data_IF_716853548070
#
_entry.id   IF_716853548070
#
_cell.length_a   1.000
_cell.length_b   1.000
_cell.length_c   1.000
_cell.angle_alpha   90.00
_cell.angle_beta   90.00
_cell.angle_gamma   90.00
#
_symmetry.space_group_name_H-M   'P 1'
#
loop_
_entity.id
_entity.type
_entity.pdbx_description
1 polymer ?
#
# COMPACT_ATOMS: atom_id res chain seq x y z
N UNK A 1 -18.88 12.01 -0.26
CA UNK A 1 -19.52 12.02 -1.78
C UNK A 1 -20.29 13.02 -2.51
N UNK A 2 -18.66 13.43 -3.42
CA UNK A 2 -19.21 14.61 -4.30
C UNK A 2 -19.97 14.21 -5.62
N UNK A 3 -21.42 13.94 -5.78
CA UNK A 3 -21.75 13.10 -6.64
C UNK A 3 -22.15 14.12 -8.05
N UNK A 4 -21.36 14.04 -9.18
CA UNK A 4 -21.99 15.19 -9.99
C UNK A 4 -23.03 14.59 -10.78
N UNK A 5 -24.55 14.76 -10.95
CA UNK A 5 -25.69 14.77 -12.18
C UNK A 5 -25.21 14.83 -13.27
N UNK A 6 -25.34 14.48 -14.57
CA UNK A 6 -25.19 14.71 -16.27
C UNK A 6 -25.98 16.01 -16.19
N UNK A 7 -27.00 16.44 -15.45
CA UNK A 7 -27.56 17.98 -15.62
C UNK A 7 -26.78 18.52 -14.94
N UNK A 8 -25.75 18.74 -13.48
CA UNK A 8 -24.84 19.75 -13.68
C UNK A 8 -23.89 19.61 -14.49
N UNK A 9 -23.64 18.92 -15.04
CA UNK A 9 -22.45 18.94 -15.47
C UNK A 9 -22.64 19.41 -17.07
N UNK A 10 -23.74 19.69 -17.62
CA UNK A 10 -24.22 20.67 -18.47
C UNK A 10 -24.97 21.57 -18.51
N UNK A 11 -25.57 22.53 -16.99
CA UNK A 11 -25.36 23.72 -16.65
C UNK A 11 -24.14 24.57 -16.42
N UNK A 12 -23.02 23.86 -16.34
CA UNK A 12 -21.69 24.50 -15.93
C UNK A 12 -20.49 24.58 -16.52
N UNK A 13 -20.02 25.25 -17.60
CA UNK A 13 -18.99 24.81 -18.29
C UNK A 13 -17.56 24.14 -17.87
N UNK A 14 -17.33 24.09 -16.20
CA UNK A 14 -16.56 23.79 -16.08
C UNK A 14 -16.35 23.45 -14.89
N UNK A 15 -15.77 22.22 -14.72
CA UNK A 15 -16.24 21.21 -12.95
C UNK A 15 -14.86 21.41 -12.80
N UNK A 16 -14.83 22.57 -11.35
CA UNK A 16 -13.75 22.65 -10.45
C UNK A 16 -13.09 21.56 -9.05
N UNK A 17 -12.17 20.72 -9.81
CA UNK A 17 -11.69 19.39 -9.16
C UNK A 17 -10.53 20.07 -8.18
N UNK A 18 -10.98 20.57 -6.93
CA UNK A 18 -10.48 20.92 -5.79
C UNK A 18 -9.07 20.44 -5.58
N UNK A 19 -8.12 21.15 -6.23
CA UNK A 19 -6.81 20.83 -5.95
C UNK A 19 -6.18 19.82 -6.69
N UNK A 20 -4.42 19.56 -6.76
CA UNK A 20 -3.77 18.29 -7.60
C UNK A 20 -4.42 17.00 -6.63
N UNK A 21 -4.59 16.82 -5.72
CA UNK A 21 -5.58 15.78 -5.03
C UNK A 21 -6.66 15.42 -5.52
N UNK A 22 -7.47 16.19 -5.62
CA UNK A 22 -9.07 16.03 -6.20
C UNK A 22 -8.90 15.63 -7.65
N UNK A 23 -7.59 16.36 -8.08
CA UNK A 23 -7.81 15.76 -9.53
C UNK A 23 -6.93 14.02 -9.79
N UNK A 24 -5.57 14.15 -9.05
CA UNK A 24 -4.93 12.76 -8.93
C UNK A 24 -6.31 11.80 -8.70
N UNK A 25 -7.37 12.11 -7.86
CA UNK A 25 -8.08 10.49 -7.58
C UNK A 25 -9.21 11.28 -8.44
N UNK A 26 -10.01 11.82 -9.39
CA UNK A 26 -10.71 11.88 -10.03
C UNK A 26 -9.89 11.59 -11.64
N UNK A 27 -8.68 11.29 -11.56
CA UNK A 27 -7.90 10.60 -12.84
C UNK A 27 -7.87 8.92 -12.40
N UNK A 28 -7.31 8.92 -11.26
CA UNK A 28 -7.75 7.33 -10.92
C UNK A 28 -8.99 6.80 -11.21
N UNK A 29 -10.05 7.07 -10.27
CA UNK A 29 -11.19 6.61 -10.67
C UNK A 29 -11.58 6.51 -12.30
N UNK A 30 -11.33 8.04 -13.03
CA UNK A 30 -11.73 7.75 -14.50
C UNK A 30 -10.40 6.62 -15.19
N UNK A 31 -9.74 6.16 -14.34
CA UNK A 31 -8.94 5.57 -15.42
C UNK A 31 -9.28 4.70 -14.92
N UNK A 32 -10.07 3.73 -13.63
CA UNK A 32 -10.98 2.85 -13.28
C UNK A 32 -11.89 2.46 -13.86
N UNK A 33 -12.90 3.82 -14.33
CA UNK A 33 -13.96 3.84 -14.89
C UNK A 33 -13.98 3.44 -16.23
N UNK A 34 -12.70 4.14 -16.86
CA UNK A 34 -12.14 4.04 -18.86
C UNK A 34 -11.73 2.76 -18.69
N UNK A 35 -11.47 1.65 -17.38
CA UNK A 35 -11.10 0.25 -17.77
C UNK A 35 -12.64 -0.78 -17.63
N UNK A 36 -13.24 0.34 -16.82
CA UNK A 36 -14.79 -0.39 -16.88
C UNK A 36 -15.47 -0.71 -17.84
N UNK A 37 -15.12 0.57 -18.52
CA UNK A 37 -16.10 1.10 -19.92
C UNK A 37 -16.01 0.13 -21.22
N UNK A 38 -15.03 -0.60 -21.11
CA UNK A 38 -14.71 -1.13 -22.14
C UNK A 38 -16.29 -2.76 -22.39
N UNK A 39 -16.88 -3.02 -21.18
CA UNK A 39 -17.70 -3.99 -21.31
C UNK A 39 -19.37 -3.43 -21.99
N UNK A 40 -19.21 -3.10 -22.63
CA UNK A 40 -20.83 -2.70 -23.26
C UNK A 40 -21.23 -1.51 -22.65
N UNK A 41 -21.03 -0.47 -23.73
CA UNK A 41 -21.56 0.98 -23.72
C UNK A 41 -22.24 1.95 -22.59
N UNK A 42 -21.81 3.03 -23.24
CA UNK A 42 -21.16 4.59 -24.36
C UNK A 42 -20.94 5.42 -23.71
N UNK A 43 -22.52 6.35 -23.14
CA UNK A 43 -22.95 7.73 -23.28
C UNK A 43 -21.84 8.33 -21.87
N UNK A 44 -21.86 7.27 -20.83
CA UNK A 44 -21.21 7.90 -19.36
C UNK A 44 -19.44 8.22 -19.42
N UNK A 45 -18.86 7.46 -20.27
CA UNK A 45 -17.32 8.06 -20.46
C UNK A 45 -17.77 9.04 -21.57
N UNK A 46 -18.36 9.73 -22.18
CA UNK A 46 -18.22 10.90 -22.76
C UNK A 46 -17.99 12.22 -21.53
N UNK A 47 -19.42 11.93 -20.99
CA UNK A 47 -19.06 12.80 -19.65
C UNK A 47 -18.10 13.29 -18.85
N UNK A 48 -16.73 11.97 -18.63
CA UNK A 48 -15.97 12.17 -18.49
C UNK A 48 -14.88 12.62 -18.82
N UNK A 49 -15.04 13.46 -19.79
CA UNK A 49 -13.97 13.46 -20.89
C UNK A 49 -14.39 15.11 -21.48
N UNK A 50 -15.55 15.89 -21.35
CA UNK A 50 -15.98 17.37 -21.86
C UNK A 50 -15.10 18.26 -21.14
N UNK A 51 -13.42 18.02 -20.33
CA UNK A 51 -13.13 19.23 -19.88
C UNK A 51 -11.97 18.71 -21.37
N UNK A 52 -12.09 19.15 -22.76
CA UNK A 52 -12.62 19.90 -23.39
C UNK A 52 -12.77 21.67 -22.63
N UNK A 53 -11.34 21.43 -21.77
CA UNK A 53 -10.75 22.99 -21.69
C UNK A 53 -9.19 23.09 -21.52
N UNK A 54 -8.46 21.95 -22.70
CA UNK A 54 -7.39 22.92 -22.90
C UNK A 54 -6.87 22.29 -24.54
N UNK A 55 -7.21 23.05 -25.84
CA UNK A 55 -6.32 23.20 -26.86
C UNK A 55 -7.64 22.40 -27.86
N UNK A 56 -7.61 23.69 -28.61
CA UNK A 56 -8.60 23.72 -29.96
C UNK A 56 -8.28 23.41 -31.34
N UNK A 57 -6.56 22.54 -31.07
CA UNK A 57 -6.34 22.24 -32.50
C UNK A 57 -5.83 20.47 -32.51
N UNK A 58 -6.66 19.64 -31.44
CA UNK A 58 -5.72 18.27 -31.78
C UNK A 58 -7.29 17.49 -32.92
N UNK A 59 -7.23 17.33 -33.88
CA UNK A 59 -8.02 17.00 -34.96
C UNK A 59 -7.38 15.94 -35.74
N UNK A 60 -6.36 15.56 -34.75
CA UNK A 60 -5.55 13.80 -35.59
C UNK A 60 -5.40 12.70 -34.27
N UNK A 61 -5.78 12.50 -32.84
CA UNK A 61 -5.37 11.63 -32.08
C UNK A 61 -6.49 10.47 -31.64
N UNK A 62 -7.08 9.92 -32.91
CA UNK A 62 -7.98 8.84 -32.26
C UNK A 62 -6.78 7.46 -31.81
N UNK A 63 -5.47 7.83 -30.65
CA UNK A 63 -5.01 6.65 -30.03
C UNK A 63 -5.02 6.40 -28.78
N UNK A 64 -6.46 5.66 -28.81
CA UNK A 64 -6.83 5.08 -27.50
C UNK A 64 -5.58 4.36 -26.45
N UNK A 65 -6.63 4.44 -25.04
CA UNK A 65 -5.57 4.64 -24.06
C UNK A 65 -5.81 2.89 -23.51
N UNK A 66 -5.34 2.10 -24.48
CA UNK A 66 -5.35 0.76 -23.88
C UNK A 66 -4.12 0.42 -23.34
N UNK A 67 -4.21 0.07 -22.34
CA UNK A 67 -3.55 -0.41 -21.13
C UNK A 67 -3.47 -2.17 -22.08
N UNK A 68 -2.27 -2.43 -22.72
CA UNK A 68 -1.73 -3.67 -23.29
C UNK A 68 -1.70 -4.76 -21.95
N UNK A 69 -2.67 -4.65 -21.31
CA UNK A 69 -3.00 -5.86 -21.20
C UNK A 69 -3.79 -6.66 -22.07
N UNK A 70 -2.98 -7.77 -22.92
CA UNK A 70 -4.00 -8.14 -23.80
C UNK A 70 -5.25 -8.81 -23.25
N UNK A 71 -5.79 -7.68 -23.12
CA UNK A 71 -7.34 -8.49 -22.84
C UNK A 71 -8.17 -8.45 -23.99
N UNK A 72 -7.90 -8.80 -25.13
CA UNK A 72 -8.27 -9.23 -26.29
C UNK A 72 -9.15 -10.47 -26.35
N UNK A 73 -8.43 -11.38 -25.22
CA UNK A 73 -8.88 -12.38 -24.93
C UNK A 73 -10.10 -12.68 -23.80
N UNK A 74 -9.88 -11.59 -23.31
CA UNK A 74 -10.76 -11.44 -21.70
C UNK A 74 -12.01 -11.21 -21.71
N UNK A 75 -12.85 -12.10 -21.10
CA UNK A 75 -14.62 -10.97 -20.50
C UNK A 75 -14.48 -10.28 -19.99
N UNK A 76 -14.69 -9.25 -20.44
CA UNK A 76 -14.54 -7.73 -19.22
C UNK A 76 -15.91 -8.42 -18.18
N UNK A 77 -16.08 -7.79 -17.13
CA UNK A 77 -17.02 -8.20 -16.19
C UNK A 77 -17.96 -7.11 -15.98
N UNK A 78 -19.70 -7.89 -15.77
CA UNK A 78 -20.73 -7.62 -16.50
C UNK A 78 -21.43 -6.28 -15.36
N UNK A 79 -20.51 -6.30 -13.89
CA UNK A 79 -21.13 -5.77 -13.03
C UNK A 79 -19.86 -4.99 -12.12
N UNK A 80 -19.92 -4.20 -10.93
CA UNK A 80 -19.06 -3.63 -10.29
C UNK A 80 -18.75 -4.65 -9.65
N UNK A 81 -19.30 -5.94 -8.85
CA UNK A 81 -18.88 -6.92 -7.97
C UNK A 81 -17.88 -8.11 -8.67
N UNK A 82 -18.32 -8.59 -9.87
CA UNK A 82 -17.22 -9.24 -10.79
C UNK A 82 -16.37 -8.23 -11.37
N UNK A 83 -16.17 -7.07 -11.32
CA UNK A 83 -15.15 -5.79 -11.42
C UNK A 83 -14.22 -6.58 -10.76
N UNK A 84 -14.87 -6.29 -9.57
CA UNK A 84 -13.65 -6.21 -8.13
C UNK A 84 -12.90 -7.84 -7.88
N UNK A 85 -13.25 -8.66 -8.22
CA UNK A 85 -13.40 -9.78 -8.38
C UNK A 85 -12.04 -10.18 -9.65
N UNK A 86 -12.36 -9.85 -10.47
CA UNK A 86 -11.78 -9.84 -11.74
C UNK A 86 -10.25 -9.22 -11.90
N UNK A 87 -10.54 -8.20 -11.30
CA UNK A 87 -9.36 -7.27 -11.26
C UNK A 87 -8.31 -7.82 -10.28
N UNK A 88 -8.95 -8.18 -9.35
CA UNK A 88 -7.95 -9.22 -8.27
C UNK A 88 -7.51 -10.21 -8.99
N UNK A 89 -7.81 -11.21 -9.74
CA UNK A 89 -8.00 -12.01 -10.25
C UNK A 89 -6.52 -11.56 -11.82
N UNK A 90 -6.37 -10.23 -11.80
CA UNK A 90 -5.97 -9.65 -12.63
C UNK A 90 -4.44 -9.49 -11.94
N UNK A 91 -4.32 -8.99 -10.93
CA UNK A 91 -3.48 -8.11 -10.00
C UNK A 91 -2.02 -8.48 -10.18
N UNK A 92 -1.79 -9.90 -9.69
CA UNK A 92 -0.17 -10.52 -9.60
C UNK A 92 0.02 -10.27 -10.89
N UNK A 93 -0.65 -10.10 -12.03
CA UNK A 93 0.09 -10.49 -14.04
C UNK A 93 0.56 -8.65 -13.74
N UNK A 94 -0.66 -7.72 -13.31
CA UNK A 94 -0.47 -6.32 -13.29
C UNK A 94 0.43 -5.53 -12.25
N UNK A 95 1.21 -6.10 -10.93
CA UNK A 95 2.15 -6.01 -10.34
C UNK A 95 3.51 -6.46 -10.82
N UNK A 96 3.48 -7.82 -11.67
CA UNK A 96 4.45 -8.06 -12.38
C UNK A 96 4.91 -6.90 -13.44
N UNK A 97 4.03 -6.53 -14.18
CA UNK A 97 4.42 -5.70 -15.03
C UNK A 97 4.45 -4.45 -14.80
N UNK A 98 4.09 -4.11 -13.59
CA UNK A 98 4.89 -2.91 -13.36
C UNK A 98 5.96 -3.03 -12.57
N UNK A 99 6.05 -3.62 -11.61
CA UNK A 99 7.60 -4.43 -11.43
C UNK A 99 8.23 -4.47 -12.49
N UNK A 100 8.18 -4.50 -13.26
CA UNK A 100 9.05 -5.26 -14.83
C UNK A 100 9.86 -3.90 -14.87
N UNK A 101 8.17 -2.81 -15.96
CA UNK A 101 8.52 -2.01 -16.12
C UNK A 101 9.27 -0.77 -15.36
N UNK A 102 9.06 -0.77 -14.11
CA UNK A 102 9.71 0.31 -13.43
C UNK A 102 10.82 -0.13 -12.94
N UNK A 103 11.13 -1.15 -12.62
CA UNK A 103 12.43 -1.75 -12.42
C UNK A 103 13.85 -1.47 -13.74
N UNK A 104 13.11 -1.54 -14.76
CA UNK A 104 13.58 -1.41 -16.22
C UNK A 104 13.86 0.18 -16.70
N UNK A 105 12.99 0.84 -16.02
CA UNK A 105 12.95 2.01 -16.60
C UNK A 105 13.90 2.72 -17.29
N UNK A 106 15.12 2.66 -16.48
CA UNK A 106 16.42 3.34 -17.28
C UNK A 106 16.74 2.97 -18.51
N UNK A 107 16.24 1.54 -19.00
CA UNK A 107 16.50 0.88 -20.54
C UNK A 107 15.30 0.67 -21.02
N UNK A 108 14.31 0.94 -20.56
CA UNK A 108 12.96 1.38 -21.30
C UNK A 108 12.18 2.23 -21.29
N UNK A 109 12.65 3.38 -20.59
CA UNK A 109 12.06 4.89 -20.98
C UNK A 109 13.08 5.81 -21.69
N UNK A 110 14.22 5.66 -21.02
CA UNK A 110 15.88 6.41 -21.54
C UNK A 110 15.87 7.81 -20.80
N UNK A 111 14.62 8.09 -19.67
CA UNK A 111 14.81 9.64 -19.36
C UNK A 111 15.24 9.73 -17.74
N UNK A 112 16.01 8.49 -17.39
CA UNK A 112 16.89 8.53 -16.20
C UNK A 112 18.45 8.79 -16.28
N UNK A 113 19.18 9.66 -15.73
CA UNK A 113 20.34 10.23 -15.91
C UNK A 113 21.29 8.63 -15.46
N UNK A 114 22.44 9.38 -15.35
CA UNK A 114 23.71 8.12 -15.06
C UNK A 114 23.73 7.66 -13.70
N UNK A 115 22.96 8.43 -12.76
CA UNK A 115 23.31 7.98 -11.46
C UNK A 115 21.97 7.65 -10.57
N UNK A 116 21.35 7.60 -11.71
CA UNK A 116 19.59 6.77 -11.41
C UNK A 116 19.64 5.38 -11.48
N UNK A 117 18.42 4.80 -10.20
CA UNK A 117 18.69 3.16 -10.11
C UNK A 117 19.79 2.83 -9.62
N UNK A 118 20.67 2.93 -9.26
CA UNK A 118 21.96 2.75 -8.51
C UNK A 118 21.51 1.65 -7.10
N UNK A 119 20.62 2.50 -6.55
CA UNK A 119 20.36 1.82 -5.03
C UNK A 119 18.39 1.77 -5.19
N UNK A 120 18.11 0.62 -4.23
CA UNK A 120 16.95 0.40 -4.27
C UNK A 120 17.12 1.21 -2.77
N UNK A 121 15.90 2.02 -2.13
CA UNK A 121 15.53 2.10 -0.78
C UNK A 121 14.41 1.37 0.22
N UNK A 122 14.46 0.54 0.55
CA UNK A 122 12.99 0.08 1.51
C UNK A 122 12.68 0.61 2.51
N UNK A 123 11.65 0.65 2.87
CA UNK A 123 10.92 1.72 4.24
C UNK A 123 9.66 0.87 4.34
N UNK A 124 9.32 1.20 5.34
CA UNK A 124 7.58 0.71 6.25
C UNK A 124 6.93 1.62 6.48
N UNK A 125 5.75 2.50 6.02
CA UNK A 125 4.81 2.93 5.79
C UNK A 125 3.89 3.01 6.56
N UNK A 126 3.78 3.27 7.73
CA UNK A 126 2.88 3.08 9.13
C UNK A 126 1.63 4.12 9.14
N UNK A 127 1.20 5.03 8.25
CA UNK A 127 0.60 5.78 8.19
C UNK A 127 -0.86 5.33 7.59
N UNK A 128 -0.67 4.50 6.24
CA UNK A 128 -1.79 4.16 5.74
C UNK A 128 -2.43 2.67 5.77
N UNK A 129 -3.45 2.68 6.97
CA UNK A 129 -4.02 1.39 7.69
C UNK A 129 -5.51 1.72 6.77
N UNK A 130 -5.84 0.03 7.06
CA UNK A 130 -7.08 0.14 6.54
C UNK A 130 -7.49 -1.06 7.71
N UNK A 131 -8.82 -1.65 7.96
CA UNK A 131 -9.47 -2.87 8.95
C UNK A 131 -9.24 -4.18 8.35
N UNK A 132 -8.51 -4.78 9.14
CA UNK A 132 -8.09 -6.31 8.67
C UNK A 132 -8.79 -7.56 9.46
N UNK A 133 -8.83 -8.37 8.77
CA UNK A 133 -8.79 -9.17 9.38
C UNK A 133 -7.95 -10.15 10.99
N UNK A 134 -8.82 -10.24 12.18
CA UNK A 134 -8.33 -10.52 13.08
C UNK A 134 -7.42 -12.20 13.31
N UNK A 135 -7.80 -12.81 12.10
CA UNK A 135 -7.10 -14.19 11.97
C UNK A 135 -5.63 -13.76 11.70
N UNK A 136 -5.00 -14.64 13.33
CA UNK A 136 -3.32 -14.57 13.09
C UNK A 136 -2.75 -15.72 12.39
N UNK A 137 -1.48 -15.43 12.21
CA UNK A 137 -1.08 -17.28 12.09
C UNK A 137 -1.04 -18.13 10.55
N UNK A 138 -1.79 -16.88 9.76
CA UNK A 138 -2.29 -17.43 8.41
C UNK A 138 -0.88 -18.05 8.32
N UNK A 139 -0.77 -19.14 7.67
CA UNK A 139 0.82 -19.82 7.46
C UNK A 139 0.72 -19.86 5.54
N UNK A 140 1.50 -19.28 4.88
CA UNK A 140 1.58 -19.38 3.55
C UNK A 140 2.89 -19.39 3.17
N UNK A 141 3.38 -20.60 2.12
CA UNK A 141 4.47 -21.08 1.67
C UNK A 141 4.92 -20.04 0.67
N UNK A 142 6.00 -19.35 0.18
CA UNK A 142 6.60 -18.78 -0.81
C UNK A 142 7.64 -19.65 -1.52
N UNK A 143 8.22 -19.51 -2.98
CA UNK A 143 9.63 -20.17 -3.67
C UNK A 143 10.69 -19.90 -2.51
N UNK A 144 10.50 -19.17 -1.53
CA UNK A 144 11.73 -18.75 -0.63
C UNK A 144 11.83 -19.77 0.74
N UNK A 145 10.28 -19.61 1.14
CA UNK A 145 10.21 -19.75 2.50
C UNK A 145 8.99 -21.19 2.34
N UNK A 146 9.45 -22.26 3.29
CA UNK A 146 8.04 -23.69 3.54
C UNK A 146 7.23 -22.93 4.03
N UNK A 147 7.64 -22.20 5.09
CA UNK A 147 6.25 -21.54 5.62
C UNK A 147 6.37 -20.14 6.27
N UNK A 148 5.78 -19.12 5.78
CA UNK A 148 5.79 -17.84 6.34
C UNK A 148 4.44 -17.67 7.02
N UNK A 149 4.50 -17.28 8.78
CA UNK A 149 3.48 -16.79 9.29
C UNK A 149 2.86 -15.64 8.98
N UNK A 150 1.82 -15.31 8.36
CA UNK A 150 0.98 -13.84 7.85
C UNK A 150 -0.43 -13.67 8.80
N UNK A 151 -0.99 -12.10 8.70
CA UNK A 151 -2.20 -12.02 9.14
C UNK A 151 -2.77 -12.25 7.70
N UNK A 152 -4.07 -12.34 8.38
CA UNK A 152 -5.02 -12.29 6.99
C UNK A 152 -5.24 -10.80 6.78
N UNK A 153 -4.96 -11.17 5.35
CA UNK A 153 -5.18 -9.60 4.55
C UNK A 153 -6.47 -8.81 4.26
N UNK A 154 -7.46 -10.10 4.68
CA UNK A 154 -8.82 -9.98 4.05
C UNK A 154 -9.69 -8.78 5.09
N UNK A 155 -10.68 -8.08 5.02
CA UNK A 155 -11.58 -7.21 5.72
C UNK A 155 -12.61 -8.33 6.19
N UNK A 156 -12.89 -7.66 7.46
CA UNK A 156 -13.68 -8.05 8.54
C UNK A 156 -14.89 -8.41 7.88
N UNK A 157 -16.24 -8.80 8.10
CA UNK A 157 -17.44 -8.98 7.42
C UNK A 157 -17.85 -7.84 8.49
N UNK A 158 -18.94 -6.97 8.00
CA UNK A 158 -19.81 -5.85 9.29
C UNK A 158 -20.19 -6.59 10.06
N UNK A 159 -19.90 -6.00 10.99
CA UNK A 159 -20.23 -5.95 12.87
C UNK A 159 -18.97 -7.03 13.21
N UNK A 160 -17.99 -7.54 12.48
CA UNK A 160 -17.52 -8.91 12.84
C UNK A 160 -15.86 -8.14 12.87
N UNK A 161 -15.17 -9.09 13.39
CA UNK A 161 -13.54 -8.91 13.86
C UNK A 161 -12.94 -10.38 12.94
N UNK A 162 -13.74 -10.80 12.19
CA UNK A 162 -12.99 -11.97 10.97
C UNK A 162 -13.93 -11.59 9.57
N UNK A 163 -13.26 -11.80 8.85
CA UNK A 163 -13.46 -12.31 7.43
C UNK A 163 -14.54 -13.62 7.06
N UNK A 164 -15.25 -13.91 6.25
CA UNK A 164 -15.85 -14.47 6.12
C UNK A 164 -15.39 -15.98 6.43
N UNK A 165 -14.41 -16.44 6.05
CA UNK A 165 -13.37 -17.17 6.15
C UNK A 165 -13.08 -17.54 7.20
N UNK A 166 -12.99 -16.66 8.23
CA UNK A 166 -12.48 -16.77 9.44
C UNK A 166 -13.68 -16.57 10.78
N UNK A 167 -14.91 -16.41 9.90
CA UNK A 167 -16.03 -16.26 10.77
C UNK A 167 -15.90 -17.73 12.30
N UNK A 168 -15.63 -18.95 11.42
CA UNK A 168 -15.77 -19.69 12.53
C UNK A 168 -14.45 -19.91 13.77
N UNK A 169 -13.75 -19.18 13.40
CA UNK A 169 -13.10 -18.86 15.24
C UNK A 169 -13.23 -18.05 16.02
N UNK A 170 -14.81 -17.22 15.73
CA UNK A 170 -15.84 -16.94 16.57
C UNK A 170 -15.95 -17.60 17.63
N UNK A 171 -16.02 -19.14 17.84
CA UNK A 171 -17.10 -20.05 18.43
C UNK A 171 -15.66 -20.43 19.34
N UNK A 172 -14.54 -20.57 18.74
CA UNK A 172 -13.53 -20.69 19.88
C UNK A 172 -12.73 -19.55 20.64
N UNK A 173 -13.70 -19.40 21.56
CA UNK A 173 -13.54 -18.30 22.50
C UNK A 173 -11.73 -18.66 22.88
N UNK A 174 -11.06 -17.91 22.74
CA UNK A 174 -9.80 -17.41 23.32
C UNK A 174 -9.25 -17.20 24.47
N UNK A 175 -9.81 -17.64 26.03
CA UNK A 175 -9.38 -17.48 27.11
C UNK A 175 -8.15 -17.14 27.90
N UNK A 176 -7.91 -16.05 26.83
CA UNK A 176 -6.06 -15.69 27.32
C UNK A 176 -6.69 -14.67 28.12
N UNK A 177 -6.69 -14.15 29.23
CA UNK A 177 -6.39 -13.26 30.22
C UNK A 177 -4.72 -13.15 30.38
N UNK A 178 -3.81 -12.03 30.78
CA UNK A 178 -3.04 -11.54 31.31
C UNK A 178 -1.37 -11.79 31.07
N UNK A 179 -0.50 -11.36 29.92
CA UNK A 179 0.93 -11.27 29.89
C UNK A 179 1.50 -10.16 30.24
N UNK A 180 2.31 -9.81 31.00
CA UNK A 180 2.47 -8.15 30.95
C UNK A 180 4.50 -8.09 30.59
N UNK A 181 4.76 -8.51 29.33
CA UNK A 181 6.66 -7.62 28.93
C UNK A 181 7.01 -8.37 27.93
N UNK A 182 6.82 -8.26 26.89
CA UNK A 182 7.71 -8.08 25.37
C UNK A 182 7.56 -7.05 24.58
N UNK A 183 8.66 -6.69 23.99
CA UNK A 183 9.09 -5.19 23.13
C UNK A 183 9.10 -5.52 21.42
N UNK A 184 8.53 -6.86 21.28
CA UNK A 184 7.94 -7.22 19.92
C UNK A 184 6.31 -6.27 20.39
N UNK A 185 5.90 -5.48 18.99
CA UNK A 185 4.82 -5.09 19.54
C UNK A 185 3.77 -6.29 20.35
N UNK A 186 3.50 -5.64 22.19
CA UNK A 186 3.05 -7.08 22.55
C UNK A 186 2.09 -7.75 21.69
N UNK A 187 1.95 -9.33 22.41
CA UNK A 187 0.88 -10.08 21.50
C UNK A 187 -0.20 -9.14 21.70
N UNK A 188 -0.74 -8.67 23.16
CA UNK A 188 -1.48 -7.60 23.60
C UNK A 188 -2.01 -6.72 22.66
N UNK A 189 -0.92 -5.83 21.42
CA UNK A 189 -1.11 -4.70 21.00
C UNK A 189 -1.69 -5.46 19.49
N UNK A 190 -0.27 -6.55 18.81
CA UNK A 190 -1.34 -7.33 17.92
C UNK A 190 -2.43 -7.95 18.10
N UNK A 191 -3.51 -8.69 18.98
CA UNK A 191 -4.33 -8.89 19.60
C UNK A 191 -5.07 -7.62 19.69
N UNK A 192 -5.16 -6.16 19.87
CA UNK A 192 -5.72 -5.74 19.52
C UNK A 192 -6.05 -5.16 18.36
N UNK A 193 -4.88 -5.13 16.97
CA UNK A 193 -4.65 -4.45 15.98
C UNK A 193 -5.78 -4.99 14.93
N UNK A 194 -6.51 -4.01 14.56
CA UNK A 194 -7.30 -4.70 13.65
C UNK A 194 -7.65 -3.78 12.56
N UNK A 195 -6.10 -3.42 12.54
CA UNK A 195 -5.89 -2.29 11.29
C UNK A 195 -4.37 -3.08 10.49
N UNK A 196 -4.29 -3.15 8.96
CA UNK A 196 -2.75 -3.24 8.95
C UNK A 196 -1.96 -2.00 9.67
N UNK A 197 -0.52 -2.98 9.15
CA UNK A 197 0.38 -2.16 9.69
C UNK A 197 0.67 -1.06 9.01
N UNK A 198 0.42 -1.32 7.55
CA UNK A 198 1.42 0.32 6.72
C UNK A 198 1.06 -0.29 5.04
N UNK A 199 2.19 0.14 4.46
CA UNK A 199 2.87 -0.28 3.34
C UNK A 199 4.38 -0.37 3.02
N UNK A 200 4.71 -1.53 2.89
CA UNK A 200 6.09 -1.67 2.60
C UNK A 200 6.49 -1.23 0.87
N UNK A 201 7.53 -0.18 0.95
CA UNK A 201 7.68 0.12 -0.62
C UNK A 201 8.98 -0.02 -0.65
N UNK A 202 9.71 -0.91 -2.03
CA UNK A 202 10.82 -0.51 -2.68
C UNK A 202 11.01 0.46 -3.38
N UNK A 203 11.87 1.58 -3.53
CA UNK A 203 12.12 2.98 -4.11
C UNK A 203 13.21 3.00 -4.90
N UNK A 204 13.56 3.41 -6.05
CA UNK A 204 15.05 3.38 -6.41
C UNK A 204 15.49 4.99 -5.73
N UNK A 205 16.45 5.47 -6.12
CA UNK A 205 17.52 6.59 -5.90
C UNK A 205 16.61 7.53 -6.57
N UNK A 206 16.04 7.44 -7.88
CA UNK A 206 15.19 8.85 -8.61
C UNK A 206 14.17 9.14 -7.75
N UNK A 207 13.41 8.15 -7.18
CA UNK A 207 12.21 8.39 -6.55
C UNK A 207 10.84 7.21 -7.04
N UNK A 208 11.47 6.62 -8.31
CA UNK A 208 10.50 5.69 -8.94
C UNK A 208 10.28 4.70 -7.91
N UNK A 209 8.92 3.97 -7.91
CA UNK A 209 8.44 3.39 -7.42
C UNK A 209 8.69 1.72 -7.98
N UNK A 210 9.14 1.21 -7.52
CA UNK A 210 9.63 -0.60 -7.87
C UNK A 210 8.64 -1.31 -7.66
N UNK A 211 8.54 -1.30 -6.28
CA UNK A 211 7.63 -2.54 -5.69
C UNK A 211 7.05 -2.17 -4.46
N UNK A 212 6.03 -2.98 -4.40
CA UNK A 212 5.62 -2.77 -2.73
C UNK A 212 4.57 -3.27 -2.41
N UNK A 213 4.52 -3.94 -1.05
CA UNK A 213 3.35 -4.57 -0.34
C UNK A 213 1.98 -4.33 0.93
N UNK A 214 0.82 -4.75 1.08
CA UNK A 214 0.35 -4.05 2.02
C UNK A 214 1.12 -4.89 3.22
N UNK A 215 1.48 -4.54 4.38
CA UNK A 215 2.14 -4.74 5.78
C UNK A 215 1.20 -5.10 6.65
N UNK A 216 0.65 -6.36 7.00
CA UNK A 216 -0.56 -6.46 7.86
C UNK A 216 -0.39 -6.73 9.30
N UNK A 217 0.90 -6.61 10.11
CA UNK A 217 1.49 -6.84 11.32
C UNK A 217 2.68 -6.33 11.25
N UNK A 218 3.59 -6.59 12.28
CA UNK A 218 5.00 -5.41 11.97
C UNK A 218 5.81 -6.16 11.43
N UNK A 219 6.29 -5.24 10.74
CA UNK A 219 7.08 -5.66 9.51
C UNK A 219 8.15 -6.50 9.81
N UNK A 220 8.44 -7.76 9.17
CA UNK A 220 9.06 -9.10 9.04
C UNK A 220 10.34 -9.02 8.48
N UNK A 221 11.70 -9.25 8.99
CA UNK A 221 12.72 -9.94 7.66
C UNK A 221 12.13 -10.45 6.71
N UNK A 222 11.28 -11.82 6.75
CA UNK A 222 10.60 -12.73 6.04
C UNK A 222 9.84 -12.24 5.38
N UNK A 223 9.02 -10.93 5.48
CA UNK A 223 8.02 -10.69 4.79
C UNK A 223 8.87 -9.31 3.82
N UNK A 224 10.03 -9.16 4.27
CA UNK A 224 10.72 -7.90 3.51
C UNK A 224 11.56 -9.14 2.03
N UNK A 225 12.19 -9.87 2.62
CA UNK A 225 12.87 -10.87 1.67
C UNK A 225 11.77 -11.66 0.51
N UNK A 226 10.81 -11.87 1.11
CA UNK A 226 9.92 -12.30 0.21
C UNK A 226 9.37 -11.64 -0.81
N UNK A 227 9.16 -10.45 -0.02
CA UNK A 227 8.99 -8.98 -1.74
C UNK A 227 10.10 -8.71 -2.19
N UNK A 228 11.25 -8.72 -1.54
CA UNK A 228 12.56 -8.28 -2.59
C UNK A 228 12.81 -9.20 -3.62
N UNK A 229 12.71 -10.92 -3.01
CA UNK A 229 12.82 -12.03 -3.91
C UNK A 229 12.30 -11.55 -5.26
N UNK A 230 10.67 -11.60 -5.25
CA UNK A 230 9.51 -11.50 -5.89
C UNK A 230 9.53 -10.38 -6.92
N UNK A 231 10.44 -9.14 -6.35
CA UNK A 231 10.86 -7.73 -7.20
C UNK A 231 12.28 -8.83 -8.26
N UNK A 232 13.20 -9.08 -7.83
CA UNK A 232 13.88 -9.66 -8.48
C UNK A 232 13.54 -10.48 -9.47
N UNK A 233 12.86 -11.57 -9.28
CA UNK A 233 11.62 -11.97 -10.02
C UNK A 233 11.44 -11.34 -11.23
N UNK A 234 10.29 -10.93 -10.83
CA UNK A 234 9.00 -9.33 -11.83
C UNK A 234 10.32 -8.77 -12.22
N UNK A 235 11.89 -8.15 -12.09
CA UNK A 235 12.36 -7.42 -12.79
C UNK A 235 13.45 -7.90 -13.83
N UNK A 236 12.53 -9.49 -13.72
CA UNK A 236 14.03 -10.03 -15.09
C UNK A 236 15.49 -9.73 -14.37
N UNK A 237 15.84 -10.25 -12.82
CA UNK A 237 16.76 -9.85 -12.17
C UNK A 237 17.78 -8.77 -12.89
N UNK A 238 17.04 -7.50 -13.43
CA UNK A 238 17.78 -5.99 -13.37
C UNK A 238 17.22 -5.76 -12.07
N UNK A 239 17.73 -6.23 -10.86
CA UNK A 239 17.47 -5.68 -9.50
C UNK A 239 19.13 -4.49 -9.44
N UNK A 240 18.42 -3.61 -8.36
CA UNK A 240 20.15 -2.23 -8.03
C UNK A 240 20.67 -3.20 -6.98
N UNK A 241 22.32 -3.24 -7.11
CA UNK A 241 23.12 -3.59 -6.75
C UNK A 241 23.57 -3.31 -5.46
N UNK A 242 23.00 -2.56 -4.78
CA UNK A 242 22.95 -1.48 -3.72
C UNK A 242 21.59 -1.27 -2.92
N UNK A 243 21.54 -2.50 -2.20
CA UNK A 243 20.19 -1.92 -1.22
C UNK A 243 20.43 -0.58 0.26
N UNK A 244 19.34 -0.11 0.49
CA UNK A 244 19.38 0.47 1.50
C UNK A 244 17.67 0.49 2.53
N UNK A 245 17.77 0.03 3.85
CA UNK A 245 17.00 -0.43 4.49
C UNK A 245 16.97 -0.02 6.13
N UNK A 246 16.42 0.46 6.61
CA UNK A 246 16.34 1.44 8.34
C UNK A 246 17.49 0.21 9.00
N UNK A 247 16.56 -1.09 8.97
CA UNK A 247 16.97 -2.39 9.49
C UNK A 247 17.85 -3.31 8.48
N UNK A 248 18.66 -2.51 7.84
CA UNK A 248 19.44 -3.34 7.20
C UNK A 248 20.61 -3.79 7.61
N UNK A 249 20.81 -3.68 8.90
CA UNK A 249 21.75 -4.83 9.82
C UNK A 249 21.40 -6.18 9.95
N UNK A 250 19.93 -6.26 10.77
CA UNK A 250 19.11 -7.68 10.98
C UNK A 250 18.86 -8.34 9.44
N UNK A 251 18.55 -7.58 8.38
CA UNK A 251 18.16 -7.91 7.35
C UNK A 251 19.60 -9.09 6.60
N UNK A 252 20.37 -8.31 6.64
CA UNK A 252 22.20 -8.91 6.36
C UNK A 252 22.17 -10.04 7.29
N UNK A 253 22.16 -9.82 8.36
CA UNK A 253 22.52 -11.02 9.15
C UNK A 253 21.90 -12.08 9.05
N UNK A 254 19.96 -11.99 9.00
CA UNK A 254 19.18 -13.00 8.39
C UNK A 254 19.27 -13.86 7.36
N UNK A 255 19.89 -12.55 6.17
CA UNK A 255 20.06 -13.70 4.89
C UNK A 255 21.19 -14.05 5.23
N UNK A 256 22.11 -14.11 5.48
CA UNK A 256 23.15 -14.60 5.78
C UNK A 256 23.41 -16.13 6.68
N UNK A 257 22.61 -15.66 7.44
CA UNK A 257 22.66 -16.85 8.95
C UNK A 257 21.28 -18.07 7.93
N UNK A 258 20.60 -17.61 7.58
CA UNK A 258 18.88 -18.63 7.05
C UNK A 258 19.60 -18.90 5.70
N UNK A 259 20.43 -18.40 5.38
CA UNK A 259 20.92 -19.07 3.64
C UNK A 259 20.91 -19.72 3.25
N UNK A 260 20.67 -21.39 2.64
CA UNK A 260 20.39 -22.43 2.67
C UNK A 260 19.76 -23.54 3.31
N UNK A 261 19.22 -22.65 4.84
CA UNK A 261 18.94 -23.39 5.71
C UNK A 261 17.07 -22.63 5.27
N UNK A 262 16.56 -21.61 6.46
CA UNK A 262 15.45 -21.44 5.99
C UNK A 262 14.81 -21.06 5.02
N UNK A 263 16.00 -20.14 4.59
CA UNK A 263 15.84 -19.22 3.09
C UNK A 263 16.29 -19.79 2.23
N UNK A 264 15.27 -20.69 1.32
CA UNK A 264 15.44 -21.85 0.03
C UNK A 264 16.70 -21.31 -0.84
N UNK A 265 17.75 -21.66 -1.52
CA UNK A 265 18.20 -21.28 -2.01
C UNK A 265 17.79 -21.46 -3.91
N UNK A 266 16.91 -20.23 -4.12
CA UNK A 266 16.49 -19.59 -5.33
C UNK A 266 17.48 -18.97 -6.19
N UNK A 267 17.37 -18.71 -7.37
CA UNK A 267 18.21 -17.39 -8.28
C UNK A 267 17.62 -16.05 -7.70
N UNK A 268 16.73 -15.77 -7.51
CA UNK A 268 16.04 -14.48 -6.87
C UNK A 268 17.12 -14.57 -5.28
N UNK A 269 16.71 -15.47 -4.23
CA UNK A 269 17.43 -15.37 -3.15
C UNK A 269 19.01 -15.49 -3.59
N UNK A 270 19.53 -16.41 -4.20
CA UNK A 270 21.43 -15.98 -4.38
C UNK A 270 21.27 -14.17 -4.91
N UNK A 271 20.93 -13.88 -5.87
CA UNK A 271 21.36 -12.60 -5.60
C UNK A 271 20.66 -11.68 -5.19
N UNK A 272 19.56 -11.69 -4.47
CA UNK A 272 19.60 -10.43 -2.75
C UNK A 272 20.71 -11.24 -2.52
N UNK A 273 21.61 -12.61 -1.51
CA UNK A 273 22.35 -12.82 -1.20
C UNK A 273 23.45 -11.88 -1.20
N UNK A 274 23.69 -11.69 -2.62
CA UNK A 274 25.24 -10.75 -3.26
C UNK A 274 25.10 -9.35 -2.99
N UNK A 275 23.64 -8.76 -2.88
CA UNK A 275 22.69 -7.24 -2.69
C UNK A 275 23.92 -6.98 -1.77
N UNK A 276 24.46 -5.85 -1.80
CA UNK A 276 25.31 -4.89 -1.22
C UNK A 276 24.46 -4.14 -0.71
N UNK A 277 23.59 -4.38 1.10
CA UNK A 277 23.25 -3.28 1.62
C UNK A 277 23.89 -2.46 2.69
N UNK A 278 23.41 -1.47 3.11
CA UNK A 278 23.26 -0.33 4.07
C UNK A 278 22.04 0.35 4.92
N UNK A 279 22.14 0.84 5.82
CA UNK A 279 21.83 1.36 6.72
C UNK A 279 20.95 2.49 5.98
N UNK A 280 20.10 3.40 6.45
CA UNK A 280 19.11 4.56 5.60
C UNK A 280 20.11 5.70 6.72
N UNK A 281 20.76 6.25 5.85
CA UNK A 281 21.33 7.82 6.44
C UNK A 281 20.95 8.08 8.05
N UNK A 282 19.62 8.44 7.77
CA UNK A 282 18.74 9.26 8.96
C UNK A 282 18.86 8.34 9.87
N UNK A 283 18.49 6.93 10.09
CA UNK A 283 18.55 5.66 10.61
C UNK A 283 19.43 5.66 11.17
N UNK A 284 20.90 5.47 10.80
CA UNK A 284 22.36 5.09 10.97
C UNK A 284 22.53 5.63 12.29
N UNK A 285 22.57 6.40 12.74
CA UNK A 285 22.70 7.16 14.15
C UNK A 285 21.92 6.26 15.54
N UNK A 286 21.15 5.57 15.38
CA UNK A 286 20.57 4.24 16.02
C UNK A 286 21.23 3.30 16.23
N UNK A 287 21.84 3.24 15.43
CA UNK A 287 22.47 1.76 15.00
C UNK A 287 24.05 1.89 15.41
N UNK A 288 23.89 1.20 16.71
CA UNK A 288 25.45 1.33 17.49
C UNK A 288 26.41 -0.22 17.75
N UNK A 289 25.66 -1.13 16.95
CA UNK A 289 27.03 -2.41 17.34
C UNK A 289 27.44 -2.11 16.45
N UNK A 290 29.06 -2.78 17.55
CA UNK A 290 30.17 -2.69 16.63
C UNK A 290 30.22 -3.47 14.72
N UNK A 291 29.47 -4.35 14.85
CA UNK A 291 29.41 -5.42 13.08
C UNK A 291 28.72 -3.93 12.58
N UNK A 292 27.53 -3.01 12.95
CA UNK A 292 26.91 -2.12 12.13
C UNK A 292 27.47 -1.69 11.60
N UNK A 293 28.01 -0.88 12.95
CA UNK A 293 28.79 0.30 12.31
C UNK A 293 30.14 0.19 11.11
N UNK A 294 30.88 -1.28 11.24
CA UNK A 294 31.70 -1.55 10.23
C UNK A 294 31.50 -1.94 9.25
N UNK A 295 30.38 -2.15 8.70
CA UNK A 295 29.67 -3.30 7.81
C UNK A 295 28.48 -2.26 6.97
N UNK A 296 28.10 -2.02 8.17
CA UNK A 296 26.30 -0.72 7.59
C UNK A 296 26.05 0.45 7.35
N UNK A 297 27.67 0.75 7.41
CA UNK A 297 27.38 2.44 7.40
C UNK A 297 27.69 2.90 5.97
N UNK A 298 26.28 3.97 5.71
CA UNK A 298 26.11 4.67 4.46
C UNK A 298 27.05 4.98 4.22
N UNK A 299 28.20 6.20 5.18
CA UNK A 299 29.02 6.81 4.50
C UNK A 299 30.09 6.47 4.48
N UNK A 300 30.57 5.30 4.31
CA UNK A 300 31.80 4.12 3.71
C UNK A 300 31.43 3.30 2.40
N UNK A 301 29.93 3.74 2.47
CA UNK A 301 29.52 3.08 0.82
C UNK A 301 29.64 4.18 -0.17
N UNK A 302 30.77 3.84 -0.92
CA UNK A 302 31.07 4.53 -2.18
C UNK A 302 29.62 4.80 -3.14
N UNK A 303 28.93 3.43 -3.69
CA UNK A 303 27.56 3.42 -4.46
C UNK A 303 27.02 4.35 -3.85
N UNK A 304 26.28 4.79 -2.53
CA UNK A 304 26.25 5.87 -2.00
C UNK A 304 26.32 7.48 -2.04
N UNK A 305 27.62 7.60 -2.30
CA UNK A 305 27.95 8.51 -2.03
C UNK A 305 26.76 9.70 -3.60
N UNK A 306 26.49 10.88 -3.04
CA UNK A 306 25.07 11.41 -3.88
C UNK A 306 24.33 10.70 -4.05
N UNK A 307 23.75 9.92 -3.47
CA UNK A 307 22.62 8.88 -3.70
C UNK A 307 21.40 9.59 -2.67
N UNK A 308 20.33 9.79 -2.87
CA UNK A 308 18.89 9.86 -1.99
C UNK A 308 18.85 8.89 -1.30
N UNK A 309 19.38 8.37 -0.02
CA UNK A 309 18.88 7.57 0.67
C UNK A 309 17.11 7.47 1.48
N UNK A 310 16.90 8.85 1.52
CA UNK A 310 15.49 9.24 1.81
C UNK A 310 14.16 9.08 0.80
N UNK A 311 14.52 8.46 -0.14
CA UNK A 311 13.96 8.50 -1.16
C UNK A 311 12.25 7.70 -0.99
N UNK A 312 11.89 6.98 0.16
CA UNK A 312 11.28 6.35 0.98
C UNK A 312 10.44 7.37 1.55
N UNK A 313 11.01 8.07 2.02
CA UNK A 313 10.56 9.09 3.62
C UNK A 313 9.63 9.98 2.31
N UNK A 314 10.74 10.56 1.61
CA UNK A 314 9.87 11.31 0.58
C UNK A 314 8.55 11.13 -0.39
N UNK A 315 8.64 9.69 -0.85
CA UNK A 315 7.46 8.90 -1.24
C UNK A 315 6.57 9.23 -0.16
N UNK A 316 6.33 8.90 1.17
CA UNK A 316 5.39 8.60 2.43
C UNK A 316 4.64 9.98 2.45
N UNK A 317 5.55 10.60 2.60
CA UNK A 317 4.91 12.32 2.80
C UNK A 317 4.47 12.72 1.65
N UNK A 318 4.24 11.94 0.62
CA UNK A 318 3.59 12.15 -1.12
C UNK A 318 2.08 11.33 -0.40
N UNK A 319 2.65 9.98 -0.10
CA UNK A 319 1.28 8.94 0.17
C UNK A 319 0.43 9.07 0.98
N UNK A 320 1.07 9.64 2.34
CA UNK A 320 0.54 10.33 3.18
C UNK A 320 -1.28 10.79 2.90
N UNK A 321 -0.95 11.87 1.71
CA UNK A 321 -2.40 12.37 1.64
C UNK A 321 -3.66 11.42 1.21
N UNK A 322 -3.12 10.62 0.76
CA UNK A 322 -4.47 9.94 0.45
C UNK A 322 -4.44 8.43 1.10
N UNK A 323 -3.93 9.01 2.49
CA UNK A 323 -4.05 7.80 3.60
C UNK A 323 -5.52 7.68 4.31
N UNK A 324 -6.60 8.85 4.01
CA UNK A 324 -8.14 8.93 4.46
C UNK A 324 -8.78 7.67 3.29
N UNK A 325 -8.19 7.99 1.79
CA UNK A 325 -8.82 6.76 1.09
C UNK A 325 -8.73 5.59 1.04
N UNK A 326 -7.19 5.60 0.86
CA UNK A 326 -6.55 3.75 1.18
C UNK A 326 -6.77 3.30 2.88
N UNK A 327 -7.35 3.89 3.90
CA UNK A 327 -7.89 3.32 4.84
C UNK A 327 -9.57 3.13 4.60
N UNK A 328 -10.46 3.28 3.41
CA UNK A 328 -11.47 3.19 3.45
C UNK A 328 -11.91 1.80 2.59
N UNK A 329 -10.58 1.70 1.59
CA UNK A 329 -10.65 0.30 1.08
C UNK A 329 -10.92 -1.20 1.54
N UNK A 330 -11.07 -1.49 0.80
CA UNK A 330 -11.31 -2.81 0.87
C UNK A 330 -10.04 -3.60 0.63
N UNK A 331 -10.04 -5.20 0.72
CA UNK A 331 -8.59 -5.76 0.76
C UNK A 331 -8.56 -5.97 -0.57
N UNK A 332 -9.28 -6.15 -1.54
CA UNK A 332 -9.45 -6.70 -3.00
C UNK A 332 -8.74 -5.25 -3.35
N UNK A 333 -9.51 -4.03 -3.57
CA UNK A 333 -9.34 -2.53 -3.59
C UNK A 333 -8.08 -1.88 -3.49
N UNK A 334 -7.90 -2.11 -2.04
CA UNK A 334 -6.33 -1.04 -2.15
C UNK A 334 -5.06 -1.56 -2.74
N UNK A 335 -4.51 -2.75 -2.94
CA UNK A 335 -3.53 -3.05 -3.63
C UNK A 335 -3.56 -2.88 -5.20
N UNK A 336 -4.86 -2.94 -5.63
CA UNK A 336 -4.67 -2.34 -7.05
C UNK A 336 -4.70 -0.66 -7.41
N UNK A 337 -5.36 -0.06 -5.97
CA UNK A 337 -5.43 1.60 -6.07
C UNK A 337 -3.82 1.89 -6.03
N UNK A 338 -3.00 1.07 -5.02
CA UNK A 338 -1.74 1.37 -4.50
C UNK A 338 -0.79 1.55 -5.89
N UNK A 339 -1.40 0.71 -7.10
CA UNK A 339 -0.72 -0.32 -7.94
C UNK A 339 -0.95 1.34 -9.26
N UNK A 340 -2.19 1.52 -9.19
CA UNK A 340 -2.37 2.77 -9.79
C UNK A 340 -1.76 4.02 -9.74
N UNK A 341 -1.94 4.30 -8.37
CA UNK A 341 -1.68 5.49 -7.75
C UNK A 341 0.36 5.58 -8.02
N UNK A 342 1.13 4.70 -7.23
CA UNK A 342 2.26 4.44 -7.59
C UNK A 342 2.78 4.78 -9.22
N UNK A 343 1.84 3.89 -10.31
CA UNK A 343 2.54 3.83 -11.60
C UNK A 343 2.18 5.58 -11.85
N UNK A 344 0.89 6.41 -11.56
CA UNK A 344 0.87 7.72 -11.96
C UNK A 344 1.81 8.40 -10.97
N UNK A 345 2.59 8.36 -10.11
CA UNK A 345 3.49 8.68 -9.70
C UNK A 345 4.69 8.75 -10.17
N UNK A 346 5.04 7.77 -10.89
CA UNK A 346 5.94 7.14 -11.48
C UNK A 346 6.32 8.42 -13.09
N UNK A 347 4.71 8.14 -13.90
CA UNK A 347 4.72 8.85 -14.67
C UNK A 347 5.39 10.16 -14.59
N UNK A 348 4.43 10.78 -13.74
CA UNK A 348 4.33 12.30 -13.30
C UNK A 348 6.14 12.45 -13.08
N UNK A 349 6.79 11.33 -12.05
CA UNK A 349 8.15 12.01 -12.17
C UNK A 349 9.11 12.18 -13.04
N UNK A 350 8.66 11.22 -14.31
CA UNK A 350 9.35 10.78 -15.47
C UNK A 350 9.11 11.86 -16.45
N UNK A 351 8.08 12.23 -16.41
CA UNK A 351 7.53 13.43 -17.20
C UNK A 351 7.29 12.47 -18.54
N UNK A 352 6.26 12.40 -18.05
CA UNK A 352 6.05 10.58 -19.03
C UNK A 352 4.06 11.05 -19.43
N UNK A 353 3.55 11.41 -20.43
CA UNK A 353 2.38 10.93 -20.59
C UNK A 353 2.29 9.77 -20.75
N UNK A 354 1.01 9.41 -20.36
CA UNK A 354 0.33 8.36 -19.82
C UNK A 354 0.25 7.03 -21.68
N UNK A 355 0.08 8.23 -22.30
CA UNK A 355 0.06 7.73 -23.61
C UNK A 355 0.99 6.79 -23.97
N UNK A 356 2.77 7.43 -23.62
CA UNK A 356 3.84 6.71 -24.25
C UNK A 356 3.81 5.54 -23.87
N UNK A 357 3.35 4.83 -22.46
CA UNK A 357 3.68 3.59 -21.71
C UNK A 357 3.08 2.09 -22.55
N UNK A 358 2.04 2.77 -23.71
CA UNK A 358 1.23 1.62 -24.26
C UNK A 358 2.46 1.05 -25.12
N UNK A 359 3.20 1.42 -26.25
CA UNK A 359 4.14 0.47 -27.01
C UNK A 359 5.11 0.19 -26.31
N UNK A 360 5.65 0.71 -24.96
CA UNK A 360 6.60 -0.48 -24.54
C UNK A 360 5.90 -1.46 -23.94
N UNK A 361 5.25 -1.68 -23.25
CA UNK A 361 4.19 -3.10 -22.66
C UNK A 361 3.50 -4.04 -23.81
N UNK A 362 3.74 -3.63 -24.79
CA UNK A 362 3.01 -4.83 -26.10
C UNK A 362 4.74 -5.48 -26.82
N UNK A 363 5.53 -4.67 -26.43
CA UNK A 363 7.10 -5.53 -26.88
C UNK A 363 8.00 -6.34 -25.59
N UNK A 364 6.94 -6.11 -24.26
CA UNK A 364 7.55 -7.01 -23.15
C UNK A 364 7.03 -8.45 -23.47
N UNK A 365 8.17 -9.55 -23.58
CA UNK A 365 7.73 -10.78 -23.35
C UNK A 365 7.37 -10.75 -22.35
N UNK A 366 6.40 -11.22 -22.05
CA UNK A 366 5.62 -12.14 -20.79
C UNK A 366 5.61 -13.07 -20.50
N UNK A 367 6.55 -13.92 -19.52
CA UNK A 367 6.09 -15.07 -19.07
C UNK A 367 5.59 -14.74 -17.58
N UNK A 368 4.14 -15.27 -17.25
CA UNK A 368 3.94 -15.40 -15.55
C UNK A 368 4.63 -16.54 -14.81
N UNK A 369 5.92 -15.46 -14.39
CA UNK A 369 6.72 -16.38 -13.72
C UNK A 369 6.56 -16.44 -12.24
N UNK A 370 5.32 -15.43 -11.82
CA UNK A 370 5.59 -15.19 -10.33
C UNK A 370 3.97 -15.21 -10.03
N UNK A 371 4.23 -16.56 -9.16
CA UNK A 371 2.91 -17.26 -7.85
C UNK A 371 3.38 -15.98 -6.91
N UNK A 372 3.11 -14.55 -7.04
CA UNK A 372 2.94 -14.00 -5.51
C UNK A 372 2.21 -14.89 -4.55
N UNK A 373 2.88 -15.39 -3.09
CA UNK A 373 1.79 -16.01 -2.22
C UNK A 373 0.33 -15.16 -1.86
N UNK A 374 0.74 -14.45 -2.41
CA UNK A 374 -1.43 -13.94 -2.55
C UNK A 374 -2.56 -14.93 -3.41
N UNK A 375 -1.54 -15.44 -4.46
CA UNK A 375 -2.47 -16.44 -4.36
C UNK A 375 -2.91 -18.13 -3.47
N UNK A 376 -1.70 -17.99 -2.91
CA UNK A 376 -2.44 -19.43 -1.36
C UNK A 376 -3.90 -19.51 -1.06
N UNK A 377 -4.22 -17.89 -1.19
CA UNK A 377 -5.48 -17.68 -0.21
C UNK A 377 -6.65 -18.68 -1.54
N UNK A 378 -6.64 -19.28 -2.14
CA UNK A 378 -7.80 -19.80 -2.86
C UNK A 378 -7.77 -21.40 -3.11
N UNK A 379 -6.29 -21.74 -2.72
CA UNK A 379 -5.69 -23.25 -2.97
C UNK A 379 -6.00 -23.89 -0.73
N UNK A 380 -5.52 -22.97 0.01
CA UNK A 380 -5.73 -23.03 1.09
C UNK A 380 -7.28 -23.27 1.61
N UNK A 381 -8.13 -21.90 1.29
CA UNK A 381 -9.48 -22.18 1.14
C UNK A 381 -10.44 -23.58 0.96
N UNK A 382 -9.79 -23.87 -0.21
CA UNK A 382 -10.03 -25.42 -0.58
C UNK A 382 -9.97 -26.21 0.26
N UNK A 383 -8.71 -26.59 0.08
CA UNK A 383 -7.80 -27.89 1.70
C UNK A 383 -8.26 -27.56 2.72
N UNK A 384 -9.06 -26.26 3.48
CA UNK A 384 -9.62 -26.41 4.85
C UNK A 384 -10.85 -26.57 4.86
N UNK A 385 -11.87 -25.99 3.78
CA UNK A 385 -12.91 -26.34 3.31
C UNK A 385 -12.86 -28.07 3.35
N UNK A 386 -12.13 -28.82 2.85
CA UNK A 386 -12.50 -30.15 2.70
C UNK A 386 -12.02 -30.78 4.01
N UNK A 387 -10.82 -30.53 4.95
CA UNK A 387 -10.35 -30.60 6.26
C UNK A 387 -11.59 -30.63 7.06
N UNK A 388 -12.30 -29.41 6.98
CA UNK A 388 -13.62 -28.97 7.46
C UNK A 388 -14.85 -30.24 7.66
N UNK A 389 -14.65 -30.83 6.21
CA UNK A 389 -16.05 -31.53 5.99
C UNK A 389 -15.45 -32.85 6.11
N UNK A 390 -14.42 -33.23 6.57
CA UNK A 390 -14.12 -34.35 7.54
C UNK A 390 -14.06 -34.63 8.55
N UNK A 391 -13.92 -33.15 9.05
CA UNK A 391 -14.18 -33.41 10.80
C UNK A 391 -16.19 -33.07 11.33
N UNK A 392 -16.72 -33.10 10.27
CA UNK A 392 -17.72 -33.46 10.13
C UNK A 392 -18.47 -34.27 9.74
N UNK A 393 -17.75 -35.56 9.23
CA UNK A 393 -18.03 -36.68 9.00
C UNK A 393 -17.66 -37.72 10.39
N UNK A 394 -17.46 -37.19 11.27
CA UNK A 394 -17.13 -38.22 12.42
C UNK A 394 -18.83 -38.24 13.12
N UNK A 395 -19.24 -39.66 13.23
CA UNK A 395 -20.42 -39.43 13.85
C UNK A 395 -19.92 -39.59 15.17
N UNK A 396 -20.88 -38.24 16.18
CA UNK A 396 -21.00 -38.20 17.54
C UNK A 396 -21.71 -39.75 18.52
N UNK A 397 -20.84 -40.92 18.53
CA UNK A 397 -21.21 -41.83 19.39
C UNK A 397 -21.36 -41.05 20.83
N UNK A 398 -22.67 -41.16 21.07
CA UNK A 398 -23.76 -40.33 21.97
C UNK A 398 -23.20 -41.79 23.36
N UNK A 399 -22.15 -41.90 23.91
CA UNK A 399 -21.87 -42.31 25.11
C UNK A 399 -22.31 -41.23 26.57
N UNK A 400 -23.49 -40.82 27.32
CA UNK A 400 -23.95 -40.42 27.80
C UNK A 400 -23.61 -41.42 29.07
N UNK A 401 -22.57 -41.34 30.10
CA UNK A 401 -22.84 -41.42 31.31
C UNK A 401 -21.49 -41.02 31.98
N UNK A 402 -21.64 -40.14 33.21
CA UNK A 402 -20.51 -40.07 34.32
C UNK A 402 -20.24 -38.24 33.89
N UNK A 403 -20.75 -37.12 34.51
CA UNK A 403 -20.07 -36.30 34.99
C UNK A 403 -21.21 -35.93 36.05
N UNK A 404 -21.43 -36.15 37.13
CA UNK A 404 -22.17 -35.46 38.31
C UNK A 404 -21.39 -35.31 39.39
N UNK A 405 -20.77 -34.02 39.87
CA UNK A 405 -19.87 -33.73 40.80
C UNK A 405 -19.08 -32.62 40.49
N UNK A 406 -19.29 -31.46 40.74
CA UNK A 406 -18.40 -30.16 41.02
C UNK A 406 -19.58 -29.04 40.54
N UNK A 407 -20.30 -28.70 41.09
CA UNK A 407 -21.23 -27.58 41.21
C UNK A 407 -21.69 -27.01 42.72
N UNK A 408 -20.70 -26.66 43.51
CA UNK A 408 -20.90 -26.65 44.98
C UNK A 408 -19.69 -25.46 45.31
N UNK A 409 -18.97 -24.78 44.95
CA UNK A 409 -17.95 -23.50 44.97
C UNK A 409 -17.77 -22.30 44.06
N UNK A 410 -18.89 -22.00 43.49
CA UNK A 410 -19.01 -20.76 42.53
C UNK A 410 -19.80 -20.25 43.04
N UNK A 411 -20.61 -19.89 44.56
CA UNK A 411 -21.69 -18.86 44.81
C UNK A 411 -21.32 -17.96 46.02
N UNK A 412 -19.80 -17.67 45.87
CA UNK A 412 -19.86 -16.78 47.24
C UNK A 412 -19.08 -15.81 46.76
N UNK A 413 -18.46 -15.49 45.69
CA UNK A 413 -17.41 -13.94 45.12
C UNK A 413 -18.24 -13.41 43.71
N UNK A 414 -19.67 -13.00 43.81
CA UNK A 414 -20.50 -11.90 43.11
C UNK A 414 -21.21 -11.20 43.74
N UNK A 415 -20.43 -10.57 45.04
CA UNK A 415 -21.26 -9.19 45.60
C UNK A 415 -20.49 -8.17 45.96
N UNK A 416 -19.16 -8.23 45.71
CA UNK A 416 -18.05 -6.79 46.05
C UNK A 416 -17.79 -5.76 44.81
N UNK A 417 -18.55 -6.09 43.55
CA UNK A 417 -18.21 -5.65 42.30
C UNK A 417 -18.50 -4.03 42.10
N UNK A 418 -20.24 -4.16 42.73
CA UNK A 418 -21.17 -3.08 41.95
C UNK A 418 -21.42 -1.66 42.70
N UNK A 419 -20.27 -1.15 43.50
CA UNK A 419 -20.08 0.05 44.06
C UNK A 419 -19.29 1.20 43.88
N UNK A 420 -18.44 0.94 42.66
CA UNK A 420 -17.43 1.92 42.22
C UNK A 420 -17.59 1.96 40.62
N UNK A 421 -18.89 2.30 40.13
CA UNK A 421 -19.37 2.77 38.53
C UNK A 421 -20.24 4.28 38.28
N UNK A 422 -20.09 4.83 39.48
CA UNK A 422 -21.56 5.87 39.32
C UNK A 422 -20.45 7.48 39.23
N UNK A 423 -18.93 7.35 39.50
CA UNK A 423 -18.53 8.37 38.86
C UNK A 423 -17.24 8.62 37.54
N UNK A 424 -17.82 8.42 36.18
CA UNK A 424 -17.08 9.38 35.45
C UNK A 424 -17.94 9.18 33.69
N UNK A 425 -17.69 11.13 33.72
CA UNK A 425 -18.28 10.96 32.24
C UNK A 425 -19.57 11.49 32.09
N UNK A 426 -20.02 12.71 32.78
CA UNK A 426 -20.88 13.70 32.08
C UNK A 426 -19.66 14.45 30.82
N UNK A 427 -19.90 14.63 29.75
CA UNK A 427 -19.65 15.15 28.63
C UNK A 427 -20.41 15.94 28.73
N UNK A 428 -20.31 17.61 28.81
CA UNK A 428 -20.93 18.46 28.27
C UNK A 428 -20.95 18.45 26.83
N UNK A 429 -22.30 18.39 26.06
CA UNK A 429 -22.31 18.80 24.59
C UNK A 429 -22.03 19.97 24.66
N UNK A 430 -21.12 20.42 23.74
CA UNK A 430 -20.58 22.11 23.32
C UNK A 430 -21.69 22.31 23.03
N UNK A 431 -21.90 23.54 23.75
CA UNK A 431 -22.65 24.81 22.98
C UNK A 431 -22.62 25.17 22.28
N UNK A 432 -23.37 25.28 20.55
CA UNK A 432 -23.60 25.49 19.06
C UNK A 432 -22.62 26.75 19.18
N UNK A 433 -23.14 27.87 19.92
CA UNK A 433 -22.30 29.27 20.05
C UNK A 433 -20.88 29.03 20.27
N UNK A 434 -20.42 28.09 20.91
CA UNK A 434 -18.72 27.70 21.14
C UNK A 434 -18.12 27.12 19.69
N UNK A 435 -18.96 26.40 19.02
CA UNK A 435 -18.96 26.38 17.88
C UNK A 435 -18.30 27.28 16.41
N UNK A 436 -19.86 27.90 17.02
CA UNK A 436 -19.87 28.80 15.46
C UNK A 436 -19.06 30.01 16.18
N UNK A 437 -18.28 29.95 17.17
CA UNK A 437 -16.68 31.37 18.00
C UNK A 437 -15.71 30.83 17.45
N UNK A 438 -15.61 29.23 16.95
CA UNK A 438 -14.31 28.65 16.86
C UNK A 438 -14.14 28.59 15.20
N UNK A 439 -15.36 28.61 14.61
CA UNK A 439 -15.10 28.66 12.98
C UNK A 439 -15.14 29.81 13.05
N UNK A 440 -15.29 31.02 13.26
CA UNK A 440 -15.45 32.37 12.69
C UNK A 440 -13.60 32.97 13.21
N UNK A 441 -13.73 32.19 14.16
CA UNK A 441 -11.71 32.59 14.26
C UNK A 441 -11.38 32.06 13.31
N UNK A 442 -11.47 30.37 12.92
CA UNK A 442 -10.69 30.08 11.84
C UNK A 442 -10.92 30.27 10.97
N UNK A 443 -12.06 31.30 10.12
CA UNK A 443 -11.54 31.76 9.10
C UNK A 443 -11.31 33.33 9.43
N UNK A 444 -11.07 33.82 10.03
CA UNK A 444 -10.24 35.22 10.53
C UNK A 444 -8.59 34.92 9.92
N UNK A 445 -8.10 33.80 10.58
CA UNK A 445 -6.84 32.95 10.94
C UNK A 445 -6.48 33.07 9.47
N UNK A 446 -7.24 32.24 8.54
CA UNK A 446 -7.34 32.29 7.25
C UNK A 446 -6.76 33.28 6.11
N UNK A 447 -8.27 34.69 6.40
CA UNK A 447 -8.03 35.39 5.83
C UNK A 447 -6.78 36.15 6.20
N UNK A 448 -5.83 36.20 7.71
CA UNK A 448 -5.07 36.56 7.95
C UNK A 448 -3.67 35.85 7.31
N UNK A 449 -3.98 34.60 7.19
CA UNK A 449 -2.25 34.60 5.87
C UNK A 449 -2.14 34.80 5.00
N UNK A 450 -3.57 34.61 4.48
CA UNK A 450 -4.11 35.15 2.76
C UNK A 450 -3.48 36.42 2.25
N UNK A 451 -4.16 37.44 3.35
CA UNK A 451 -3.30 38.62 3.05
C UNK A 451 -1.80 39.07 3.71
N UNK A 452 -0.76 37.89 4.20
CA UNK A 452 0.49 38.25 4.36
C UNK A 452 1.13 37.78 3.23
N UNK A 453 0.29 36.38 2.41
CA UNK A 453 0.89 35.89 1.48
C UNK A 453 1.21 36.97 -0.06
N UNK A 454 -0.39 37.81 -0.04
CA UNK A 454 -0.63 39.06 -1.43
C UNK A 454 0.67 39.53 -1.35
N UNK A 455 0.80 40.54 0.27
CA UNK A 455 2.14 41.52 0.87
C UNK A 455 3.36 40.88 0.52
N UNK A 456 3.74 38.98 0.62
CA UNK A 456 4.95 38.89 0.27
C UNK A 456 4.92 39.03 -1.36
N UNK A 457 4.27 38.49 -2.02
CA UNK A 457 3.95 38.23 -3.31
C UNK A 457 4.34 39.88 -3.89
N UNK A 458 3.50 40.79 -3.30
CA UNK A 458 3.72 41.91 -4.14
C UNK A 458 5.53 42.52 -3.53
N UNK A 459 6.19 42.45 -2.49
CA UNK A 459 7.18 42.87 -2.38
C UNK A 459 8.64 42.29 -3.55
N UNK A 460 7.89 40.44 -3.69
CA UNK A 460 8.96 40.13 -4.75
C UNK A 460 9.02 40.94 -5.74
N UNK A 461 7.44 41.17 -6.76
CA UNK A 461 7.41 41.57 -8.06
C UNK A 461 8.40 43.11 -7.61
N UNK A 462 8.03 44.18 -6.49
CA UNK A 462 8.74 45.16 -6.46
C UNK A 462 10.48 45.16 -6.39
N UNK A 463 10.75 43.88 -6.08
CA UNK A 463 12.35 43.81 -6.12
C UNK A 463 12.97 43.06 -7.48
N UNK A 464 12.15 42.98 -8.33
CA UNK A 464 12.76 42.71 -9.48
C UNK A 464 13.25 43.89 -10.50
N UNK A 465 15.00 44.37 -10.84
CA UNK A 465 15.03 45.06 -10.94
C UNK A 465 15.11 45.43 -12.46
N UNK A 466 14.99 45.90 -13.07
CA UNK A 466 14.80 46.67 -14.74
C UNK A 466 16.01 46.03 -15.09
N UNK A 467 16.24 44.89 -15.20
CA UNK A 467 17.23 44.50 -16.14
C UNK A 467 17.18 43.53 -17.86
N UNK A 468 16.75 44.36 -18.37
CA UNK A 468 15.95 44.14 -19.84
C UNK A 468 16.20 45.31 -20.45
N UNK A 469 17.67 45.85 -20.64
CA UNK A 469 17.52 47.04 -22.22
C UNK A 469 19.26 47.49 -21.68
N UNK A 470 20.29 46.43 -22.31
CA UNK A 470 21.65 46.96 -22.59
C UNK A 470 22.03 45.43 -23.74
N UNK A 471 21.13 45.00 -24.52
CA UNK A 471 21.96 44.34 -25.19
C UNK A 471 21.24 44.94 -26.67
N UNK A 472 21.94 45.60 -27.06
CA UNK A 472 21.64 46.23 -28.50
C UNK A 472 22.63 47.85 -28.24
N UNK A 473 23.95 47.94 -28.59
CA UNK A 473 25.02 48.17 -29.23
C UNK A 473 26.00 48.02 -29.23
#
# INVERSE_FOLDING_TARGET
MITFTTESLQKYDTVYLGGQHAFGRALIENYTCQLISRASSWQKFVDGLNLGAFDSNLTDTKSNLTFVLDISSVSIPSSAREFGIWMWDQYPRLLSLFVYLWSNHKTLIKSCGSNFSQCIVIDGHQKCRRRVCRAKNVQVSTEEFESLTVVCCRTPSLGSRFCELHQVYRQQGFGATNCRTIKQCSESYIKRCNRSFGILAGVTNCKIVITFSEIFRSETLREIISLLCSTIRASNYNFPKCGVYDDGCHLVEFIRNHYGQDLKRTSASTSLYETKFSVDRTHFKGHVGRWCRANMNPYKNEMLNGINTQAAEQLFSWVKNYANILSSLGWRRMPIYLLLLFHYKNLERMSIRPTHIFNIASSVPFTPTVSLAHAADTEQVSKYKEQQKQKKAFPLTTDETSCTKLETEIGVKQQVSKQKQSKKKKFKVADMNTIQNLVKKMEELVNKEEKKEIRQRNRKERKQPARINNQQQ
#
